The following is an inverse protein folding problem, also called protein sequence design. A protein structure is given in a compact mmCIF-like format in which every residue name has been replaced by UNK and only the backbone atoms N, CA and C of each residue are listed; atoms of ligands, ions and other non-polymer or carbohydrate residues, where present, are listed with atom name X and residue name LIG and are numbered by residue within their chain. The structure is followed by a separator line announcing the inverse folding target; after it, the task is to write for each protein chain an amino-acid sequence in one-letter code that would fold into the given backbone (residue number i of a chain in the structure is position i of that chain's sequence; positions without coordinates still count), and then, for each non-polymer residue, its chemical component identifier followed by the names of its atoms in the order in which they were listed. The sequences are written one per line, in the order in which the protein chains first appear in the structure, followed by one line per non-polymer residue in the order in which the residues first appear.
data_IF_831709948888
#
_entry.id   IF_831709948888
#
_cell.length_a   1.000
_cell.length_b   1.000
_cell.length_c   1.000
_cell.angle_alpha   90.00
_cell.angle_beta   90.00
_cell.angle_gamma   90.00
#
_symmetry.space_group_name_H-M   'P 1'
#
loop_
_entity.id
_entity.type
_entity.pdbx_description
1 polymer ?
#
# COMPACT_ATOMS: atom_id res chain seq x y z
N UNK A 1 -27.68 5.41 -22.58
CA UNK A 1 -27.28 4.49 -21.62
C UNK A 1 -26.95 4.57 -20.09
N UNK A 2 -27.76 3.72 -19.17
CA UNK A 2 -28.42 4.16 -18.04
C UNK A 2 -26.62 3.66 -17.14
N UNK A 3 -25.85 2.70 -17.75
CA UNK A 3 -24.94 2.04 -16.95
C UNK A 3 -23.92 2.64 -17.74
N UNK A 4 -22.66 2.84 -16.48
CA UNK A 4 -21.38 3.31 -16.68
C UNK A 4 -20.34 2.44 -16.06
N UNK A 5 -19.51 1.79 -16.84
CA UNK A 5 -18.65 0.62 -16.12
C UNK A 5 -16.90 1.07 -16.04
N UNK A 6 -16.29 1.44 -14.88
CA UNK A 6 -14.90 1.92 -14.82
C UNK A 6 -14.53 0.97 -14.09
N UNK A 7 -13.18 0.69 -14.82
CA UNK A 7 -12.42 0.14 -14.70
C UNK A 7 -10.86 0.49 -14.12
N UNK A 8 -9.98 0.11 -12.87
CA UNK A 8 -8.56 0.75 -12.61
C UNK A 8 -7.49 -0.12 -12.19
N UNK A 9 -6.17 0.27 -13.00
CA UNK A 9 -5.27 -0.59 -12.40
C UNK A 9 -3.88 0.62 -11.92
N UNK A 10 -3.96 0.45 -10.43
CA UNK A 10 -2.27 0.82 -9.91
C UNK A 10 -1.52 0.32 -9.66
N UNK A 11 -0.13 0.58 -9.87
CA UNK A 11 0.83 -0.16 -9.95
C UNK A 11 2.04 0.57 -9.05
N UNK A 12 2.33 0.83 -7.95
CA UNK A 12 2.99 1.59 -6.76
C UNK A 12 4.35 0.82 -6.83
N UNK A 13 5.72 1.65 -6.60
CA UNK A 13 6.65 1.02 -6.43
C UNK A 13 6.74 2.02 -5.42
N UNK A 14 7.96 1.42 -4.14
CA UNK A 14 8.20 2.37 -3.01
C UNK A 14 9.67 1.47 -2.52
N UNK A 15 10.46 2.40 -2.54
CA UNK A 15 11.76 2.20 -1.94
C UNK A 15 12.37 3.22 -0.80
N UNK A 16 12.19 2.21 0.10
CA UNK A 16 12.71 2.84 1.80
C UNK A 16 14.17 2.72 1.73
N UNK A 17 14.95 3.29 2.14
CA UNK A 17 15.96 3.74 3.12
C UNK A 17 16.47 3.91 4.18
N UNK A 18 16.56 2.49 5.33
CA UNK A 18 16.27 2.82 6.54
C UNK A 18 17.73 3.14 6.87
N UNK A 19 18.04 3.88 8.61
CA UNK A 19 19.36 4.00 8.71
C UNK A 19 19.26 3.82 10.68
N UNK A 20 19.57 2.45 11.33
CA UNK A 20 19.18 1.69 12.38
C UNK A 20 20.75 2.24 13.35
N UNK A 21 20.78 2.63 14.13
CA UNK A 21 21.21 1.91 15.39
C UNK A 21 21.47 0.54 16.03
N UNK A 22 22.58 -0.11 16.23
CA UNK A 22 22.09 -1.65 16.58
C UNK A 22 23.93 -1.85 16.99
N UNK A 23 23.72 -2.89 17.52
CA UNK A 23 25.02 -3.25 18.42
C UNK A 23 25.52 -4.81 18.41
N UNK A 24 26.64 -5.15 18.01
CA UNK A 24 27.30 -6.08 17.63
C UNK A 24 27.55 -7.33 18.66
N UNK A 25 28.01 -8.34 18.33
CA UNK A 25 27.77 -9.41 19.68
C UNK A 25 29.13 -8.60 20.77
N UNK A 26 29.82 -8.25 20.59
CA UNK A 26 30.67 -7.47 21.44
C UNK A 26 30.83 -6.13 21.65
N UNK A 27 29.30 -5.78 21.46
CA UNK A 27 28.95 -4.59 22.44
C UNK A 27 29.27 -3.26 21.45
N UNK A 28 29.89 -3.28 20.40
CA UNK A 28 30.04 -1.73 19.59
C UNK A 28 29.16 -1.49 19.03
N UNK A 29 28.66 -0.26 18.52
CA UNK A 29 27.52 0.25 18.03
C UNK A 29 27.88 0.89 16.85
N UNK A 30 27.23 0.06 15.36
CA UNK A 30 27.22 0.76 14.52
C UNK A 30 25.98 1.49 13.92
N UNK A 31 25.81 1.80 12.63
CA UNK A 31 24.76 2.27 11.98
C UNK A 31 24.71 1.18 10.76
N UNK A 32 23.17 0.21 10.94
CA UNK A 32 22.88 -0.46 9.96
C UNK A 32 22.45 0.38 8.92
N UNK A 33 22.52 -0.45 7.90
CA UNK A 33 21.77 0.47 6.36
C UNK A 33 21.06 -0.47 5.58
N UNK A 34 19.76 -0.70 5.57
CA UNK A 34 19.27 -1.28 4.72
C UNK A 34 18.12 -0.54 3.92
N UNK A 35 17.96 -1.31 2.66
CA UNK A 35 17.26 -0.46 1.20
C UNK A 35 15.58 -1.70 1.34
N UNK A 36 14.88 -1.05 1.06
CA UNK A 36 13.44 -2.19 0.68
C UNK A 36 12.38 -1.66 -0.31
N UNK A 37 12.60 -2.76 -1.47
CA UNK A 37 11.56 -1.97 -2.37
C UNK A 37 10.33 -2.87 -2.87
N UNK A 38 9.41 -2.19 -2.31
CA UNK A 38 8.15 -3.25 -2.61
C UNK A 38 7.22 -2.44 -3.91
N UNK A 39 6.76 -3.35 -4.81
CA UNK A 39 5.76 -3.68 -5.48
C UNK A 39 4.58 -3.76 -5.20
N UNK A 40 3.62 -2.91 -5.11
CA UNK A 40 2.08 -3.30 -4.64
C UNK A 40 1.11 -2.83 -6.03
N UNK A 41 0.59 -4.45 -6.47
CA UNK A 41 -0.41 -3.78 -7.64
C UNK A 41 -1.69 -3.79 -6.12
N UNK A 42 -2.54 -2.68 -7.60
CA UNK A 42 -4.17 -2.79 -7.09
C UNK A 42 -5.06 -2.66 -7.95
N UNK A 43 -5.95 -3.00 -8.46
CA UNK A 43 -7.18 -2.88 -8.96
C UNK A 43 -8.42 -2.94 -8.88
N UNK A 44 -8.90 -2.20 -9.60
CA UNK A 44 -10.56 -1.81 -8.88
C UNK A 44 -11.36 -1.25 -10.30
N UNK A 45 -12.82 -1.92 -9.89
CA UNK A 45 -14.04 -2.56 -10.93
C UNK A 45 -15.17 -1.41 -10.07
N UNK A 46 -15.96 -0.61 -11.32
CA UNK A 46 -17.00 -0.11 -10.42
C UNK A 46 -18.32 -0.23 -11.44
N UNK A 47 -19.30 -0.46 -11.19
CA UNK A 47 -20.75 -0.02 -12.07
C UNK A 47 -21.55 0.77 -11.27
N UNK A 48 -22.11 1.35 -12.10
CA UNK A 48 -22.46 2.82 -11.71
C UNK A 48 -23.89 2.60 -12.69
N UNK A 49 -25.22 2.87 -12.26
CA UNK A 49 -26.71 2.48 -12.60
C UNK A 49 -27.78 3.47 -12.09
N UNK A 50 -28.42 4.01 -13.32
CA UNK A 50 -29.10 5.37 -13.08
C UNK A 50 -30.57 4.67 -13.91
N UNK A 51 -31.19 4.44 -12.67
CA UNK A 51 -32.70 3.49 -13.38
C UNK A 51 -33.39 5.24 -13.46
N UNK A 52 -33.31 6.01 -12.93
CA UNK A 52 -34.21 7.44 -13.11
C UNK A 52 -33.05 8.83 -12.79
N UNK A 53 -33.91 9.67 -13.28
CA UNK A 53 -33.34 10.76 -13.15
C UNK A 53 -32.12 11.43 -11.38
N UNK A 54 -33.30 10.91 -10.98
CA UNK A 54 -33.03 10.74 -9.46
C UNK A 54 -32.45 9.64 -8.18
N UNK A 55 -31.95 8.52 -8.65
CA UNK A 55 -31.59 7.56 -8.32
C UNK A 55 -30.37 6.83 -9.02
N UNK A 56 -29.14 7.24 -8.10
CA UNK A 56 -27.70 6.28 -8.75
C UNK A 56 -27.22 5.42 -8.23
N UNK A 57 -27.65 4.25 -8.31
CA UNK A 57 -26.88 2.74 -7.79
C UNK A 57 -25.32 2.79 -8.31
N UNK A 58 -23.93 2.44 -7.26
CA UNK A 58 -22.78 2.32 -7.58
C UNK A 58 -22.81 0.96 -6.44
N UNK A 59 -21.97 0.08 -7.28
CA UNK A 59 -21.64 -1.36 -7.01
C UNK A 59 -19.66 -0.74 -7.21
N UNK A 60 -18.65 -1.07 -6.56
CA UNK A 60 -17.37 -0.85 -6.71
C UNK A 60 -16.85 -1.75 -5.48
N UNK A 61 -15.89 -2.61 -6.07
CA UNK A 61 -15.11 -3.73 -5.61
C UNK A 61 -13.27 -3.05 -6.41
N UNK A 62 -12.82 -3.66 -5.55
CA UNK A 62 -11.16 -3.55 -5.47
C UNK A 62 -10.67 -4.56 -4.27
N UNK A 63 -9.30 -4.63 -5.38
CA UNK A 63 -8.29 -5.34 -4.29
C UNK A 63 -7.42 -4.52 -4.57
N UNK A 64 -6.61 -4.09 -3.01
CA UNK A 64 -5.54 -3.35 -2.49
C UNK A 64 -4.33 -4.19 -1.97
N UNK A 65 -3.42 -3.83 -2.15
CA UNK A 65 -2.06 -4.08 -1.42
C UNK A 65 -1.40 -2.82 -0.89
N UNK A 66 -0.86 -3.05 0.14
CA UNK A 66 -0.07 -1.75 0.72
C UNK A 66 1.00 -2.55 1.63
N UNK A 67 2.22 -1.46 1.25
CA UNK A 67 3.75 -1.74 1.39
C UNK A 67 3.82 -1.96 2.70
N UNK A 68 4.40 -3.00 3.53
CA UNK A 68 5.25 -2.92 4.77
C UNK A 68 5.59 -1.50 5.40
N UNK A 69 4.97 -1.27 6.54
CA UNK A 69 5.96 0.64 6.85
C UNK A 69 6.80 0.27 7.54
N UNK A 70 8.33 1.17 7.63
CA UNK A 70 9.71 0.55 7.87
C UNK A 70 9.22 0.47 9.44
N UNK A 71 8.96 0.45 10.42
CA UNK A 71 8.20 0.32 11.74
C UNK A 71 7.46 -0.81 11.65
N UNK A 72 7.06 -1.44 11.03
CA UNK A 72 6.07 -2.78 11.25
C UNK A 72 7.57 -3.42 10.87
N UNK A 73 8.81 -3.10 10.05
CA UNK A 73 9.89 -4.01 10.02
C UNK A 73 11.15 -3.96 10.95
N UNK A 74 11.38 -2.86 11.31
CA UNK A 74 12.47 -2.87 12.10
C UNK A 74 12.06 -2.12 13.99
N UNK A 75 10.84 -2.19 13.54
CA UNK A 75 10.67 -1.63 15.50
C UNK A 75 10.86 -2.70 16.57
N UNK A 76 11.46 -2.57 17.72
CA UNK A 76 12.26 -3.12 18.59
C UNK A 76 11.92 -3.49 19.78
N UNK A 77 10.10 -3.37 19.36
CA UNK A 77 9.41 -3.62 20.83
C UNK A 77 9.48 -2.77 21.77
N UNK A 78 9.57 -1.45 21.58
CA UNK A 78 9.22 -0.05 22.28
C UNK A 78 8.19 0.58 21.50
N UNK A 79 6.70 0.08 22.01
CA UNK A 79 5.67 0.75 21.46
C UNK A 79 5.13 2.29 22.77
#
# INVERSE_FOLDING_TARGET
NKWLLEAGLRLDRRDLQVKRGDRDSLGVFFVERSRFQYTTPAASVRATFDPTAHLTLNLASGLTQRAPAANERFSDGVH
#
